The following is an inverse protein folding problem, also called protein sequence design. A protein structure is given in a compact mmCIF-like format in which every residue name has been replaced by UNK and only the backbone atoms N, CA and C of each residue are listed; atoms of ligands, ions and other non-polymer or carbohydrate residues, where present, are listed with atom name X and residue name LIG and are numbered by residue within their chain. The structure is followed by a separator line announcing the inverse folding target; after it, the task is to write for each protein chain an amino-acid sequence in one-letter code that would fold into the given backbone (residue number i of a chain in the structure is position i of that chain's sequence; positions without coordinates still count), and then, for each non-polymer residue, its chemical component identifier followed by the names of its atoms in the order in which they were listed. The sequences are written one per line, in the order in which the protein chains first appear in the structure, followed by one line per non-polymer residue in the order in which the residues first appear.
data_IF_474777199844
#
_entry.id   IF_474777199844
#
_cell.length_a   1.000
_cell.length_b   1.000
_cell.length_c   1.000
_cell.angle_alpha   90.00
_cell.angle_beta   90.00
_cell.angle_gamma   90.00
#
_symmetry.space_group_name_H-M   'P 1'
#
loop_
_entity.id
_entity.type
_entity.pdbx_description
1 polymer ?
#
# COMPACT_ATOMS: atom_id res chain seq x y z
N UNK A 1 -10.63 18.40 -28.40
CA UNK A 1 -10.36 19.14 -27.06
C UNK A 1 -11.20 18.79 -26.44
N UNK A 2 -11.11 18.32 -24.86
CA UNK A 2 -12.04 18.93 -23.57
C UNK A 2 -11.70 20.25 -23.21
N UNK A 3 -11.70 21.31 -22.95
CA UNK A 3 -12.50 21.57 -21.98
C UNK A 3 -11.76 21.84 -20.83
N UNK A 4 -11.17 22.91 -19.95
CA UNK A 4 -11.84 24.42 -19.87
C UNK A 4 -10.49 25.42 -19.70
N UNK A 5 -10.41 26.53 -20.27
CA UNK A 5 -9.56 27.79 -20.05
C UNK A 5 -9.15 27.26 -18.38
N UNK A 6 -8.16 28.41 -17.63
CA UNK A 6 -7.60 28.64 -16.68
C UNK A 6 -8.66 29.63 -16.37
N UNK A 7 -9.65 29.37 -15.26
CA UNK A 7 -10.51 30.55 -14.53
C UNK A 7 -9.82 31.86 -14.63
N UNK A 8 -11.05 32.62 -15.42
CA UNK A 8 -10.45 33.94 -15.49
C UNK A 8 -9.89 34.85 -14.04
N UNK A 9 -9.21 35.40 -13.65
CA UNK A 9 -8.63 35.67 -12.13
C UNK A 9 -9.90 36.44 -11.63
N UNK A 10 -10.65 37.28 -11.85
CA UNK A 10 -11.80 37.86 -11.38
C UNK A 10 -12.86 36.59 -10.93
N UNK A 11 -12.87 35.51 -11.74
CA UNK A 11 -13.52 34.21 -10.72
C UNK A 11 -12.85 33.67 -9.74
N UNK A 12 -11.64 33.48 -9.99
CA UNK A 12 -10.37 32.82 -8.77
C UNK A 12 -10.90 33.24 -7.61
N UNK A 13 -10.51 34.65 -7.36
CA UNK A 13 -11.10 35.70 -6.42
C UNK A 13 -12.73 35.77 -5.82
N UNK A 14 -13.53 35.38 -6.44
CA UNK A 14 -14.75 35.31 -6.19
C UNK A 14 -15.35 33.83 -5.65
N UNK A 15 -14.66 33.10 -5.92
CA UNK A 15 -15.35 31.67 -6.39
C UNK A 15 -14.10 31.29 -5.00
N UNK A 16 -13.68 31.89 -4.40
CA UNK A 16 -12.52 31.32 -3.11
C UNK A 16 -12.01 30.06 -4.04
N UNK A 17 -11.38 29.79 -4.96
CA UNK A 17 -10.34 28.75 -5.67
C UNK A 17 -9.15 28.75 -4.91
N UNK A 18 -9.11 26.95 -4.71
CA UNK A 18 -7.64 26.56 -4.21
C UNK A 18 -7.42 25.50 -4.80
N UNK A 19 -6.08 25.68 -5.31
CA UNK A 19 -5.50 24.50 -6.04
C UNK A 19 -4.55 23.82 -4.70
N UNK A 20 -4.96 22.98 -4.97
CA UNK A 20 -4.33 21.56 -3.65
C UNK A 20 -3.27 20.89 -4.91
N UNK A 21 -2.47 20.67 -3.86
CA UNK A 21 -0.92 19.91 -4.35
C UNK A 21 -1.00 18.17 -4.47
N UNK A 22 -0.91 17.65 -5.38
CA UNK A 22 -1.01 16.25 -5.16
C UNK A 22 -0.07 15.65 -3.70
N UNK A 23 -0.48 14.86 -2.69
CA UNK A 23 0.07 14.12 -1.99
C UNK A 23 1.04 13.52 -2.44
N UNK A 24 1.78 13.55 -0.68
CA UNK A 24 2.94 12.75 -0.88
C UNK A 24 2.30 11.01 -1.14
N UNK A 25 2.85 9.63 -1.45
CA UNK A 25 2.94 8.74 -1.20
C UNK A 25 2.27 8.03 0.40
N UNK A 26 3.19 8.56 1.17
CA UNK A 26 3.14 8.48 2.59
C UNK A 26 1.75 9.15 3.43
N UNK A 27 1.39 10.47 2.99
CA UNK A 27 0.19 10.89 3.04
C UNK A 27 -1.30 10.13 2.40
N UNK A 28 -0.73 10.01 0.99
CA UNK A 28 -1.98 9.09 0.63
C UNK A 28 -2.60 7.59 1.14
N UNK A 29 -1.05 7.19 1.72
CA UNK A 29 -0.53 5.80 2.15
C UNK A 29 -1.63 5.94 3.65
N UNK A 30 -1.70 6.60 4.79
CA UNK A 30 -2.11 7.03 5.73
C UNK A 30 -3.53 6.97 5.19
N UNK A 31 -3.83 7.59 4.69
CA UNK A 31 -5.56 7.84 4.12
C UNK A 31 -6.14 6.87 3.57
N UNK A 32 -5.37 5.95 2.61
CA UNK A 32 -5.81 4.94 2.46
C UNK A 32 -5.87 3.99 3.04
N UNK A 33 -5.23 3.73 4.22
CA UNK A 33 -5.06 2.84 5.05
C UNK A 33 -6.51 2.48 6.10
N UNK A 34 -6.54 4.37 6.53
CA UNK A 34 -7.54 4.71 7.43
C UNK A 34 -9.40 4.40 6.81
N UNK A 35 -8.88 4.48 5.33
CA UNK A 35 -10.49 4.21 4.67
C UNK A 35 -10.06 2.41 3.80
N UNK A 36 -9.69 1.90 4.59
CA UNK A 36 -9.74 -0.01 4.02
C UNK A 36 -9.38 -0.02 2.51
N UNK A 37 -8.86 0.73 1.76
CA UNK A 37 -8.23 0.99 0.32
C UNK A 37 -7.43 -0.73 -0.06
N UNK A 38 -7.75 -1.12 -1.13
CA UNK A 38 -6.98 -2.61 -1.06
C UNK A 38 -5.29 -2.66 -0.94
N UNK A 39 -4.80 -3.49 -0.32
CA UNK A 39 -3.61 -3.54 0.38
C UNK A 39 -2.83 -3.46 -1.01
N UNK A 40 -2.94 -4.43 -2.04
CA UNK A 40 -2.37 -4.60 -3.37
C UNK A 40 -1.98 -3.02 -3.94
N UNK A 41 -2.71 -2.01 -3.94
CA UNK A 41 -3.03 -0.99 -4.34
C UNK A 41 -1.93 0.16 -3.25
N UNK A 42 -1.90 -0.15 -2.45
CA UNK A 42 -1.23 -0.02 -1.43
C UNK A 42 0.63 -0.30 -1.38
N UNK A 43 0.56 -1.18 -1.60
CA UNK A 43 1.73 -1.99 -1.97
C UNK A 43 2.24 -1.45 -3.13
N UNK A 44 1.59 -1.89 -3.86
CA UNK A 44 2.09 -1.27 -5.77
C UNK A 44 2.47 0.33 -5.54
N UNK A 45 1.68 1.32 -5.07
CA UNK A 45 2.08 2.81 -5.19
C UNK A 45 3.45 2.98 -3.98
N UNK A 46 3.62 2.34 -2.90
CA UNK A 46 4.82 2.15 -1.67
C UNK A 46 5.81 1.73 -2.90
N UNK A 47 6.02 0.81 -3.32
CA UNK A 47 7.06 0.32 -4.33
C UNK A 47 7.17 1.28 -5.90
N UNK A 48 6.23 1.99 -6.18
CA UNK A 48 6.29 2.59 -7.27
C UNK A 48 5.90 3.92 -6.96
N UNK A 49 6.22 4.68 -6.19
CA UNK A 49 5.53 6.40 -5.58
C UNK A 49 5.13 7.16 -7.21
N UNK A 50 6.29 7.17 -7.86
CA UNK A 50 5.55 8.20 -8.85
C UNK A 50 4.45 7.35 -9.86
N UNK A 51 3.84 6.48 -9.57
CA UNK A 51 2.66 6.02 -10.42
C UNK A 51 1.52 6.66 -9.32
N UNK A 52 1.50 7.31 -8.05
CA UNK A 52 0.32 7.65 -8.00
C UNK A 52 -0.24 8.52 -8.55
N UNK A 53 0.23 10.00 -9.04
CA UNK A 53 -0.57 11.01 -10.04
C UNK A 53 0.41 11.12 -11.14
N UNK A 54 -0.17 11.18 -12.37
CA UNK A 54 0.40 10.92 -13.84
C UNK A 54 -0.34 11.42 -14.44
N UNK A 55 -0.60 12.64 -14.54
CA UNK A 55 -1.23 13.62 -15.88
C UNK A 55 -0.11 13.64 -17.09
N UNK A 56 -0.80 13.21 -18.23
CA UNK A 56 0.13 13.80 -19.48
C UNK A 56 -0.75 13.86 -20.34
N UNK A 57 -1.36 15.55 -21.04
CA UNK A 57 -1.82 15.75 -21.73
C UNK A 57 -1.71 15.28 -23.07
N UNK A 58 -0.30 14.86 -23.59
CA UNK A 58 0.22 14.94 -24.99
C UNK A 58 -0.26 13.31 -25.31
N UNK A 59 -0.17 12.25 -24.49
CA UNK A 59 -0.36 10.57 -24.74
C UNK A 59 -1.33 10.37 -24.95
N UNK A 60 -2.80 11.47 -25.27
CA UNK A 60 -4.02 11.09 -25.51
C UNK A 60 -4.52 9.71 -24.29
N UNK A 61 -3.89 9.36 -23.37
CA UNK A 61 -4.02 8.16 -22.70
C UNK A 61 -5.07 8.77 -21.31
N UNK A 62 -5.66 7.88 -20.58
CA UNK A 62 -6.63 8.12 -19.84
C UNK A 62 -5.31 8.98 -18.48
N UNK A 63 -5.77 9.97 -17.51
CA UNK A 63 -4.90 9.99 -16.31
C UNK A 63 -5.02 9.06 -15.15
N UNK A 64 -4.13 8.99 -14.73
CA UNK A 64 -3.95 8.07 -13.27
C UNK A 64 -3.39 9.34 -12.25
N UNK A 65 -4.53 9.46 -11.18
CA UNK A 65 -5.17 10.40 -10.44
C UNK A 65 -4.82 9.37 -8.85
N UNK A 66 -4.60 9.92 -7.96
CA UNK A 66 -4.85 9.68 -6.44
C UNK A 66 -6.57 9.20 -6.34
N UNK A 67 -7.62 10.11 -7.03
CA UNK A 67 -8.96 9.45 -7.23
C UNK A 67 -8.96 8.38 -8.01
N UNK A 68 -8.42 8.25 -9.52
CA UNK A 68 -8.27 7.22 -9.91
C UNK A 68 -7.77 5.75 -9.37
N UNK A 69 -7.19 5.41 -8.66
CA UNK A 69 -6.62 4.52 -7.27
C UNK A 69 -8.07 4.35 -6.49
N UNK A 70 -8.33 5.48 -5.56
CA UNK A 70 -10.02 5.32 -4.92
C UNK A 70 -10.55 4.44 -5.78
N UNK A 71 -10.92 5.38 -6.54
CA UNK A 71 -12.11 4.17 -7.64
C UNK A 71 -11.85 2.81 -8.41
N UNK A 72 -10.42 2.33 -8.50
CA UNK A 72 -9.78 1.64 -8.61
C UNK A 72 -10.14 0.51 -7.51
N UNK A 73 -10.00 1.26 -6.65
CA UNK A 73 -10.60 0.11 -4.84
C UNK A 73 -11.52 -0.61 -4.98
N UNK A 74 -12.63 0.37 -5.53
CA UNK A 74 -13.88 0.12 -5.67
C UNK A 74 -14.13 -0.88 -7.05
N UNK A 75 -13.83 -0.85 -7.65
CA UNK A 75 -13.70 -1.60 -8.67
C UNK A 75 -13.27 -2.91 -9.26
N UNK A 76 -12.16 -3.65 -8.12
CA UNK A 76 -11.02 -4.99 -7.94
C UNK A 76 -12.10 -5.80 -6.86
N UNK A 77 -12.62 -5.24 -6.03
CA UNK A 77 -13.18 -6.07 -4.60
C UNK A 77 -13.70 -6.81 -5.25
N UNK A 78 -13.24 -8.49 -4.45
CA UNK A 78 -13.32 -9.41 -4.65
C UNK A 78 -12.40 -9.81 -6.17
N UNK A 79 -11.76 -9.16 -7.00
CA UNK A 79 -11.36 -10.09 -8.02
C UNK A 79 -10.07 -10.72 -7.85
N UNK A 80 -10.13 -12.10 -7.92
CA UNK A 80 -8.63 -12.72 -8.08
C UNK A 80 -8.18 -13.20 -9.62
N UNK A 81 -8.78 -12.91 -10.25
CA UNK A 81 -8.67 -13.09 -12.43
C UNK A 81 -8.12 -12.05 -12.09
N UNK A 82 -6.62 -12.56 -12.89
CA UNK A 82 -5.57 -11.36 -13.89
C UNK A 82 -5.93 -10.84 -14.59
N UNK A 83 -6.81 -11.46 -15.81
CA UNK A 83 -7.16 -10.75 -16.77
C UNK A 83 -8.47 -9.60 -16.77
N UNK A 84 -8.99 -10.52 -15.80
CA UNK A 84 -10.26 -9.25 -15.19
C UNK A 84 -9.71 -8.11 -14.42
N UNK A 85 -8.74 -8.46 -13.67
CA UNK A 85 -7.82 -7.03 -13.15
C UNK A 85 -7.28 -6.39 -13.63
N UNK A 86 -6.64 -6.50 -14.85
CA UNK A 86 -6.16 -5.89 -15.79
C UNK A 86 -6.70 -4.63 -16.19
N UNK A 87 -8.09 -5.67 -17.17
CA UNK A 87 -8.89 -5.01 -17.73
C UNK A 87 -9.60 -4.11 -17.24
N UNK A 88 -9.77 -3.88 -16.06
CA UNK A 88 -10.97 -3.49 -14.71
C UNK A 88 -10.03 -2.24 -14.15
N UNK A 89 -8.53 -2.69 -14.18
CA UNK A 89 -7.47 -1.14 -14.07
C UNK A 89 -8.17 -0.48 -15.34
N UNK A 90 -7.45 -0.87 -16.46
CA UNK A 90 -7.46 0.13 -17.32
C UNK A 90 -8.90 1.11 -17.39
N UNK A 91 -9.67 0.79 -16.80
CA UNK A 91 -11.49 1.45 -16.71
C UNK A 91 -10.83 2.49 -15.64
N UNK A 92 -10.11 2.68 -14.82
CA UNK A 92 -9.76 3.33 -13.28
C UNK A 92 -8.66 4.50 -13.73
N UNK A 93 -7.26 3.78 -14.48
CA UNK A 93 -5.76 4.64 -14.44
C UNK A 93 -5.70 4.24 -15.58
N UNK A 94 -4.38 4.48 -16.24
CA UNK A 94 -3.60 4.57 -17.53
C UNK A 94 -3.25 3.29 -17.88
N UNK A 95 -3.41 2.76 -18.75
CA UNK A 95 -3.31 1.23 -19.82
C UNK A 95 -2.23 1.21 -19.57
N UNK A 96 -1.00 1.55 -18.98
CA UNK A 96 0.26 1.26 -18.96
C UNK A 96 0.56 1.30 -17.76
N UNK A 97 0.02 2.02 -16.99
CA UNK A 97 -0.15 1.56 -15.11
C UNK A 97 -0.89 0.14 -15.18
N UNK A 98 -1.56 0.37 -15.50
CA UNK A 98 -2.93 -1.17 -15.20
C UNK A 98 -2.01 -2.22 -15.16
N UNK A 99 -1.28 -2.51 -16.05
CA UNK A 99 -0.65 -3.89 -16.59
C UNK A 99 0.64 -4.04 -15.98
N UNK A 100 1.19 -2.61 -15.13
CA UNK A 100 2.16 -3.16 -14.43
C UNK A 100 1.59 -3.34 -13.08
N UNK A 101 0.39 -2.85 -12.38
CA UNK A 101 -0.26 -2.95 -11.19
C UNK A 101 -0.40 -3.85 -11.20
N UNK A 102 -0.96 -5.00 -12.91
CA UNK A 102 -1.51 -6.17 -12.73
C UNK A 102 -0.12 -7.13 -13.01
N UNK A 103 0.94 -6.65 -12.95
CA UNK A 103 2.15 -7.41 -13.34
C UNK A 103 2.53 -7.43 -11.55
N UNK A 104 2.91 -6.24 -10.96
CA UNK A 104 2.87 -6.49 -9.46
C UNK A 104 1.71 -7.56 -8.82
N UNK A 105 0.55 -7.28 -8.82
CA UNK A 105 -0.53 -8.35 -8.51
C UNK A 105 -0.10 -9.74 -8.81
N UNK A 106 0.50 -10.52 -9.73
CA UNK A 106 1.05 -11.88 -10.33
C UNK A 106 2.57 -11.91 -10.16
N UNK A 107 3.41 -11.58 -9.45
CA UNK A 107 4.05 -11.16 -8.56
C UNK A 107 3.57 -12.65 -7.36
N UNK A 108 2.76 -12.44 -6.45
CA UNK A 108 1.77 -13.09 -5.68
C UNK A 108 2.28 -14.30 -6.06
N UNK A 109 2.07 -14.76 -6.72
CA UNK A 109 2.12 -16.23 -7.11
C UNK A 109 3.17 -16.91 -7.07
N UNK A 110 4.13 -15.84 -7.35
CA UNK A 110 5.63 -16.65 -7.13
C UNK A 110 6.02 -16.56 -5.73
N UNK A 111 5.53 -16.36 -4.67
CA UNK A 111 5.42 -15.62 -3.21
C UNK A 111 5.21 -17.03 -2.74
N UNK A 112 5.65 -17.46 -1.95
CA UNK A 112 5.07 -19.10 -1.17
C UNK A 112 4.70 -17.80 0.57
N UNK A 113 3.86 -17.05 0.31
CA UNK A 113 3.59 -16.54 1.50
C UNK A 113 3.09 -18.05 2.76
N UNK A 114 2.75 -18.32 2.76
CA UNK A 114 2.72 -19.48 3.73
C UNK A 114 3.91 -20.69 4.19
N UNK A 115 4.98 -20.44 3.30
CA UNK A 115 6.35 -20.95 3.87
C UNK A 115 6.81 -19.71 4.43
N UNK A 116 6.75 -18.21 4.28
CA UNK A 116 7.54 -17.55 5.11
C UNK A 116 6.70 -16.90 5.94
N UNK A 117 5.54 -17.22 6.38
CA UNK A 117 4.60 -17.59 7.55
C UNK A 117 4.78 -18.70 8.59
N UNK A 118 5.42 -19.73 7.76
CA UNK A 118 5.97 -20.92 8.64
C UNK A 118 6.90 -20.64 8.96
N UNK A 119 8.14 -20.33 8.42
CA UNK A 119 9.83 -20.16 8.65
C UNK A 119 10.22 -18.51 7.71
N UNK A 120 9.66 -18.15 9.09
CA UNK A 120 10.55 -16.01 8.53
C UNK A 120 11.71 -15.90 8.37
N UNK A 121 12.52 -16.76 8.44
CA UNK A 121 14.15 -16.70 7.68
C UNK A 121 13.98 -16.87 6.55
N UNK A 122 12.75 -17.72 6.07
CA UNK A 122 13.00 -18.07 4.09
C UNK A 122 12.89 -16.55 3.63
N UNK A 123 12.27 -15.10 4.40
CA UNK A 123 11.98 -13.96 3.78
C UNK A 123 13.86 -13.60 3.36
N UNK A 124 14.90 -13.71 3.69
CA UNK A 124 16.08 -13.49 3.46
C UNK A 124 16.14 -14.14 2.25
N UNK A 125 15.67 -14.90 1.67
CA UNK A 125 15.89 -15.50 0.38
C UNK A 125 15.26 -14.79 -1.20
N UNK A 126 14.31 -13.83 -0.25
CA UNK A 126 13.50 -13.06 -1.03
C UNK A 126 14.24 -11.49 -1.25
N UNK A 127 14.83 -11.59 -2.50
CA UNK A 127 16.03 -10.79 -3.11
C UNK A 127 14.98 -9.33 -3.84
N UNK A 128 13.45 -10.11 -4.32
CA UNK A 128 13.07 -8.72 -5.23
C UNK A 128 12.19 -7.92 -4.01
N UNK A 129 12.43 -6.77 -4.72
CA UNK A 129 11.74 -5.36 -3.61
C UNK A 129 10.45 -5.56 -3.89
N UNK A 130 9.18 -5.79 -4.96
CA UNK A 130 8.63 -5.70 -5.55
C UNK A 130 7.91 -7.08 -4.57
N UNK A 131 8.16 -8.27 -4.69
CA UNK A 131 7.90 -9.66 -3.61
C UNK A 131 7.93 -8.43 -2.53
N UNK A 132 8.86 -7.84 -1.28
CA UNK A 132 9.08 -7.47 -0.47
C UNK A 132 7.87 -6.85 -0.10
N UNK A 133 7.25 -6.07 -1.03
CA UNK A 133 6.35 -5.23 -0.84
C UNK A 133 5.06 -5.79 -0.34
N UNK A 134 4.72 -6.92 -1.28
CA UNK A 134 3.69 -7.88 -1.10
C UNK A 134 3.56 -8.89 -0.21
N UNK A 135 4.37 -8.96 0.38
CA UNK A 135 5.14 -9.88 1.76
C UNK A 135 4.41 -9.40 2.98
N UNK A 136 4.51 -8.04 3.20
CA UNK A 136 4.34 -6.95 4.29
C UNK A 136 3.15 -6.53 4.32
N UNK A 137 2.41 -6.24 2.61
CA UNK A 137 0.86 -5.58 2.93
C UNK A 137 -0.13 -6.65 3.04
N UNK A 138 0.25 -8.06 2.53
CA UNK A 138 -0.13 -9.32 2.79
C UNK A 138 -0.34 -10.05 4.27
N UNK A 139 0.92 -9.73 5.32
CA UNK A 139 0.85 -10.79 6.77
C UNK A 139 0.00 -9.47 7.09
N UNK A 140 -0.19 -7.96 6.90
CA UNK A 140 -0.69 -6.79 7.57
C UNK A 140 -2.18 -7.45 7.77
N UNK A 141 -2.85 -7.54 6.34
CA UNK A 141 -4.24 -8.15 5.91
C UNK A 141 -4.36 -9.86 7.19
N UNK A 142 -3.85 -10.54 6.49
CA UNK A 142 -3.61 -12.10 7.14
C UNK A 142 -3.81 -12.10 8.88
N UNK A 143 -2.53 -10.35 9.27
CA UNK A 143 -3.13 -10.41 10.47
C UNK A 143 -4.53 -9.80 11.33
N UNK A 144 -4.92 -9.04 10.31
CA UNK A 144 -6.56 -8.77 10.51
C UNK A 144 -7.75 -9.39 10.23
N UNK A 145 -7.03 -10.54 9.64
CA UNK A 145 -7.60 -12.09 9.58
C UNK A 145 -8.02 -12.89 10.66
N UNK A 146 -6.96 -12.50 11.46
CA UNK A 146 -6.36 -13.44 12.41
C UNK A 146 -5.80 -15.09 12.23
N UNK A 147 -5.02 -15.06 10.55
CA UNK A 147 -4.48 -15.85 10.14
C UNK A 147 -2.70 -15.69 10.76
N UNK A 148 -2.40 -15.01 11.28
CA UNK A 148 -0.95 -14.41 11.21
C UNK A 148 -1.20 -14.15 12.62
N UNK A 149 -0.16 -14.26 13.70
CA UNK A 149 -0.21 -13.80 15.09
C UNK A 149 0.70 -12.57 15.47
N UNK A 150 0.52 -12.16 16.52
CA UNK A 150 1.73 -10.86 16.60
C UNK A 150 3.02 -11.43 16.76
N UNK A 151 3.03 -12.58 17.68
CA UNK A 151 4.50 -12.66 17.52
C UNK A 151 5.17 -13.28 16.35
N UNK A 152 4.49 -13.93 15.16
CA UNK A 152 5.01 -14.02 13.87
C UNK A 152 5.36 -12.53 13.20
N UNK A 153 4.46 -11.54 13.01
CA UNK A 153 4.92 -10.54 12.83
C UNK A 153 6.42 -10.16 13.42
N UNK A 154 6.61 -10.26 14.66
CA UNK A 154 7.66 -10.08 15.68
C UNK A 154 8.85 -10.89 14.72
N UNK A 155 8.87 -11.83 14.51
CA UNK A 155 9.82 -12.81 14.19
C UNK A 155 10.28 -12.16 12.42
N UNK A 156 9.44 -12.12 11.86
CA UNK A 156 9.67 -11.25 10.51
C UNK A 156 10.06 -10.10 10.59
N UNK A 157 9.28 -9.11 11.64
CA UNK A 157 10.37 -7.63 11.93
C UNK A 157 11.78 -8.33 12.36
N UNK A 158 12.06 -9.06 13.05
CA UNK A 158 13.88 -9.28 13.63
C UNK A 158 14.33 -9.97 12.27
N UNK A 159 13.65 -10.48 11.40
CA UNK A 159 14.48 -10.91 10.02
C UNK A 159 14.66 -9.87 8.92
N UNK A 160 13.77 -8.76 9.02
CA UNK A 160 13.93 -7.94 8.21
C UNK A 160 14.76 -6.56 8.76
N UNK A 161 14.85 -6.42 10.37
CA UNK A 161 16.05 -5.56 10.76
C UNK A 161 17.58 -6.36 10.71
N UNK A 162 17.69 -7.46 10.64
CA UNK A 162 18.97 -7.89 10.35
C UNK A 162 19.08 -7.91 8.85
N UNK A 163 18.33 -8.14 7.80
CA UNK A 163 18.67 -7.67 6.63
C UNK A 163 18.30 -5.83 6.18
N UNK A 164 18.30 -4.96 7.68
CA UNK A 164 18.45 -3.80 7.10
C UNK A 164 17.25 -2.65 6.61
N UNK A 165 15.90 -3.90 6.39
CA UNK A 165 14.95 -3.35 5.85
C UNK A 165 14.09 -2.89 6.34
N UNK A 166 14.37 -1.54 6.92
CA UNK A 166 13.53 -0.93 8.11
C UNK A 166 12.05 -0.44 7.99
N UNK A 167 11.68 0.03 6.34
CA UNK A 167 10.75 0.72 5.68
C UNK A 167 9.87 -0.43 5.86
N UNK A 168 9.85 -1.61 5.39
CA UNK A 168 8.63 -3.01 5.33
C UNK A 168 8.65 -3.38 6.83
N UNK A 169 9.23 -2.77 7.59
CA UNK A 169 8.68 -3.01 9.15
C UNK A 169 7.89 -2.19 9.39
N UNK A 170 8.22 -0.80 9.07
CA UNK A 170 7.18 0.21 9.26
C UNK A 170 5.80 0.74 8.40
N UNK A 171 6.15 -0.29 7.29
CA UNK A 171 4.88 -0.01 6.41
C UNK A 171 4.09 -1.57 6.79
N UNK A 172 4.41 -2.29 7.35
CA UNK A 172 3.95 -4.00 7.92
C UNK A 172 3.25 -3.75 9.29
N UNK A 173 3.47 -2.83 10.05
CA UNK A 173 3.10 -2.34 11.55
C UNK A 173 2.16 -1.80 11.40
N UNK A 174 2.57 -0.40 10.48
CA UNK A 174 1.67 0.88 10.25
C UNK A 174 -0.02 -0.10 9.50
N UNK A 175 0.10 -0.99 8.32
CA UNK A 175 -0.70 -1.51 8.07
C UNK A 175 -1.44 -2.28 9.61
N UNK A 176 -1.35 -2.87 9.83
CA UNK A 176 -1.13 -4.29 10.70
C UNK A 176 -1.94 -3.64 12.21
N UNK A 177 -1.39 -2.18 12.43
CA UNK A 177 -1.70 -1.14 13.52
C UNK A 177 -3.36 -0.53 13.06
N UNK A 178 -3.48 -0.26 12.09
CA UNK A 178 -4.85 0.27 11.72
C UNK A 178 -5.70 -0.42 10.93
N UNK A 179 -5.38 -1.47 10.29
CA UNK A 179 -6.00 -2.59 9.91
C UNK A 179 -6.98 -3.21 11.42
N UNK A 180 -6.21 -3.74 12.45
CA UNK A 180 -6.87 -4.49 13.60
C UNK A 180 -6.44 -3.30 14.79
N UNK A 181 -6.33 -2.13 14.95
CA UNK A 181 -6.48 -1.54 16.12
C UNK A 181 -6.38 -1.76 17.82
N UNK A 182 -7.36 -2.22 18.13
CA UNK A 182 -7.41 -3.00 19.09
C UNK A 182 -7.35 -4.18 19.08
N UNK A 183 -6.77 -4.99 18.55
CA UNK A 183 -6.03 -6.57 18.83
C UNK A 183 -4.61 -6.04 18.64
N UNK A 184 -3.96 -5.11 17.78
CA UNK A 184 -2.75 -4.98 17.54
C UNK A 184 -2.32 -4.16 18.98
N UNK A 185 -3.08 -3.11 19.55
CA UNK A 185 -2.78 -2.17 21.11
C UNK A 185 -2.26 -3.73 22.17
N UNK A 186 -3.35 -4.25 22.24
CA UNK A 186 -3.97 -5.43 23.52
C UNK A 186 -2.32 -6.30 23.05
N UNK A 187 -1.94 -6.39 22.15
CA UNK A 187 -1.35 -7.56 21.35
C UNK A 187 0.19 -6.68 22.20
N UNK A 188 0.21 -5.81 21.41
CA UNK A 188 1.74 -4.89 21.65
C UNK A 188 2.00 -4.22 22.95
N UNK A 189 0.94 -4.37 24.06
CA UNK A 189 0.91 -3.68 25.15
C UNK A 189 1.40 -5.02 26.23
N UNK A 190 1.17 -6.47 25.42
CA UNK A 190 1.40 -7.18 26.88
C UNK A 190 2.73 -7.44 27.16
N UNK A 191 2.85 -7.54 28.20
CA UNK A 191 4.12 -7.75 28.99
C UNK A 191 5.33 -8.74 28.12
N UNK A 192 5.04 -9.68 28.27
CA UNK A 192 5.71 -10.93 27.64
C UNK A 192 6.74 -10.95 26.45
N UNK A 193 7.02 -9.55 25.60
CA UNK A 193 7.51 -9.34 24.84
C UNK A 193 8.03 -7.74 24.46
N UNK A 194 9.04 -8.14 25.77
CA UNK A 194 9.94 -6.92 25.74
C UNK A 194 11.38 -7.16 24.38
N UNK A 195 10.80 -6.34 23.53
CA UNK A 195 11.41 -6.81 22.42
C UNK A 195 11.70 -5.10 21.97
N UNK A 196 13.02 -5.00 21.61
CA UNK A 196 14.27 -4.28 21.06
C UNK A 196 13.23 -3.04 19.82
N UNK A 197 12.81 -4.27 19.24
CA UNK A 197 11.95 -4.08 17.66
C UNK A 197 10.74 -2.70 18.12
N UNK A 198 10.32 -3.43 19.31
CA UNK A 198 8.87 -2.36 19.31
C UNK A 198 9.35 -0.95 20.18
N UNK A 199 10.69 -1.02 21.07
CA UNK A 199 10.85 0.79 21.06
C UNK A 199 11.37 1.04 20.29
N UNK A 200 12.15 0.28 19.00
CA UNK A 200 12.63 1.10 17.60
C UNK A 200 11.33 1.68 16.89
N UNK A 201 10.47 1.01 16.82
CA UNK A 201 9.40 0.87 15.47
C UNK A 201 8.23 1.57 16.45
N UNK A 202 7.85 1.83 17.78
CA UNK A 202 6.77 2.31 18.59
C UNK A 202 6.41 4.09 17.88
N UNK A 203 7.83 4.83 17.24
CA UNK A 203 7.36 6.15 16.87
C UNK A 203 6.65 6.37 15.82
N UNK A 204 6.61 5.84 14.78
CA UNK A 204 6.73 5.19 13.19
C UNK A 204 4.84 4.71 13.44
N UNK A 205 4.38 4.48 14.73
CA UNK A 205 2.99 3.64 15.15
C UNK A 205 2.05 4.90 15.08
N UNK A 206 2.90 6.03 15.83
CA UNK A 206 1.72 7.31 16.56
C UNK A 206 1.67 8.59 15.89
N UNK A 207 2.33 8.42 14.49
CA UNK A 207 2.58 9.25 13.51
C UNK A 207 1.31 9.38 12.77
#
# INVERSE_FOLDING_TARGET
RAYTHELASPVKDRACEVELMPPSVDEWTNWATENGIDSRIIGFLNWKPSNLHKVDFDDGQKFTTERGWERLHYLIQGLQDYKELDLVSGTAISEGIAREFTAFCKIKDSVKLEEIIKNPDKFKEVQDISIKYFVVTALAEHYKDKKVTFEKLLEISRVLDEMKCAEFIALMWKLASKYAKERFRKDFTTKDLDNPLRRKFHEYLVK
#
